data_IF_126453743956
#
_entry.id   IF_126453743956
#
_cell.length_a   1.000
_cell.length_b   1.000
_cell.length_c   1.000
_cell.angle_alpha   90.00
_cell.angle_beta   90.00
_cell.angle_gamma   90.00
#
_symmetry.space_group_name_H-M   'P 1'
#
loop_
_entity.id
_entity.type
_entity.pdbx_description
1 polymer ?
#
# COMPACT_ATOMS: atom_id res chain seq x y z
N UNK A 1 15.29 22.78 13.74
CA UNK A 1 14.48 21.90 14.72
C UNK A 1 13.41 21.21 13.91
N UNK A 2 13.97 19.89 13.91
CA UNK A 2 13.06 19.05 12.82
C UNK A 2 11.81 18.72 13.83
N UNK A 3 10.73 19.70 13.72
CA UNK A 3 9.36 18.98 14.47
C UNK A 3 8.75 17.72 13.72
N UNK A 4 8.58 16.81 14.42
CA UNK A 4 7.86 15.88 13.82
C UNK A 4 6.44 16.10 13.17
N UNK A 5 6.37 15.80 11.72
CA UNK A 5 5.86 15.65 11.48
C UNK A 5 4.80 14.74 11.22
N UNK A 6 3.29 14.98 11.39
CA UNK A 6 2.45 14.12 11.30
C UNK A 6 1.78 13.91 10.00
N UNK A 7 1.36 12.46 9.88
CA UNK A 7 1.10 12.48 8.54
C UNK A 7 -0.19 11.56 8.80
N UNK A 8 -1.72 12.28 8.33
CA UNK A 8 -3.30 11.54 8.66
C UNK A 8 -2.87 9.95 7.77
N UNK A 9 -3.11 8.83 8.46
CA UNK A 9 -3.81 8.15 7.78
C UNK A 9 -4.62 7.78 7.03
N UNK A 10 -5.94 8.75 7.17
CA UNK A 10 -7.50 9.18 6.41
C UNK A 10 -7.86 7.90 7.02
N UNK A 11 -7.82 7.35 8.21
CA UNK A 11 -8.55 6.68 9.04
C UNK A 11 -8.71 7.04 10.51
N UNK A 12 -9.56 8.07 11.00
CA UNK A 12 -9.85 8.49 11.94
C UNK A 12 -9.68 7.92 12.95
N UNK A 13 -10.22 6.81 13.39
CA UNK A 13 -9.65 5.91 14.64
C UNK A 13 -8.63 5.53 14.70
N UNK A 14 -7.95 5.49 13.90
CA UNK A 14 -6.28 5.10 13.43
C UNK A 14 -5.38 6.30 14.13
N UNK A 15 -5.57 7.02 13.66
CA UNK A 15 -5.26 8.14 13.77
C UNK A 15 -5.36 8.44 14.67
N UNK A 16 -6.49 8.78 15.64
CA UNK A 16 -6.48 9.05 17.13
C UNK A 16 -5.48 8.31 17.86
N UNK A 17 -5.62 6.31 17.75
CA UNK A 17 -4.85 5.55 18.56
C UNK A 17 -3.35 5.88 18.08
N UNK A 18 -2.88 6.38 17.29
CA UNK A 18 -1.89 6.97 17.22
C UNK A 18 -1.13 8.01 17.69
N UNK A 19 -1.82 9.34 18.03
CA UNK A 19 -1.92 10.30 18.56
C UNK A 19 -1.85 11.38 17.62
N UNK A 20 -2.64 11.24 16.60
CA UNK A 20 -2.69 12.05 15.51
C UNK A 20 -2.67 11.75 14.16
N UNK A 21 -1.84 10.58 13.91
CA UNK A 21 -1.67 10.02 12.01
C UNK A 21 -0.12 9.06 13.10
N UNK A 22 0.98 9.07 11.23
CA UNK A 22 1.78 8.07 11.21
C UNK A 22 3.54 9.74 11.55
N UNK A 23 4.51 9.33 12.40
CA UNK A 23 5.19 10.21 12.16
C UNK A 23 5.99 10.17 10.71
N UNK A 24 6.48 11.52 10.25
CA UNK A 24 7.05 11.40 9.32
C UNK A 24 8.32 10.88 9.69
N UNK A 25 8.88 10.26 7.43
CA UNK A 25 10.09 9.45 7.71
C UNK A 25 9.89 8.23 8.64
N UNK A 26 8.65 7.86 9.67
CA UNK A 26 8.93 6.72 10.17
C UNK A 26 8.59 5.43 9.80
N UNK A 27 8.46 3.86 10.20
CA UNK A 27 8.35 2.61 9.35
C UNK A 27 6.90 2.09 10.27
N UNK A 28 6.16 1.92 9.61
CA UNK A 28 4.98 1.23 9.90
C UNK A 28 5.28 -0.36 9.99
N UNK A 29 5.19 -1.16 10.61
CA UNK A 29 4.64 -2.84 10.62
C UNK A 29 3.28 -2.81 10.89
N UNK A 30 3.02 -3.70 9.82
CA UNK A 30 1.16 -4.03 10.68
C UNK A 30 1.35 -5.92 10.62
N UNK A 31 1.10 -6.61 11.57
CA UNK A 31 1.68 -7.88 11.44
C UNK A 31 0.05 -8.28 11.80
N UNK A 32 -0.57 -9.94 11.37
CA UNK A 32 -1.82 -9.85 11.46
C UNK A 32 -2.03 -11.30 11.11
N UNK A 33 -3.44 -12.44 11.73
CA UNK A 33 -3.37 -14.03 10.79
C UNK A 33 -3.84 -13.84 9.65
N UNK A 34 -3.90 -14.59 9.02
CA UNK A 34 -4.58 -15.31 7.67
C UNK A 34 -5.72 -15.26 7.85
N UNK A 35 -6.68 -15.09 8.49
CA UNK A 35 -8.04 -15.13 8.19
C UNK A 35 -8.49 -13.69 9.03
N UNK A 36 -7.19 -12.29 9.17
CA UNK A 36 -7.32 -10.88 9.32
C UNK A 36 -7.36 -10.25 8.07
N UNK A 37 -8.25 -9.51 8.33
CA UNK A 37 -8.49 -7.95 7.54
C UNK A 37 -7.27 -7.05 7.31
N UNK A 38 -6.34 -6.97 8.51
CA UNK A 38 -5.23 -6.34 8.84
C UNK A 38 -4.28 -5.78 7.55
N UNK A 39 -3.70 -6.78 6.13
CA UNK A 39 -3.90 -6.31 4.93
C UNK A 39 -4.43 -5.07 4.58
N UNK A 40 -5.67 -4.94 4.30
CA UNK A 40 -6.39 -3.91 3.89
C UNK A 40 -6.54 -2.65 4.33
N UNK A 41 -5.83 -2.65 6.10
CA UNK A 41 -5.24 -1.39 6.70
C UNK A 41 -3.63 -0.95 6.29
N UNK A 42 -3.06 -1.73 5.71
CA UNK A 42 -1.86 -1.28 5.06
C UNK A 42 -2.71 -0.76 3.61
N UNK A 43 -2.92 -1.39 2.93
CA UNK A 43 -3.65 -0.70 1.27
C UNK A 43 -4.37 0.51 1.31
N UNK A 44 -5.12 0.78 2.79
CA UNK A 44 -6.14 2.42 2.50
C UNK A 44 -4.85 3.35 3.59
N UNK A 45 -3.91 3.23 4.10
CA UNK A 45 -3.06 4.20 4.64
C UNK A 45 -2.27 4.12 3.25
N UNK A 46 -1.51 2.96 2.31
CA UNK A 46 -0.80 3.52 1.24
C UNK A 46 -1.59 4.47 0.40
N UNK A 47 -2.91 3.66 -0.23
CA UNK A 47 -3.58 4.97 -0.83
C UNK A 47 -3.89 5.89 -0.06
N UNK A 48 -3.97 6.37 0.96
CA UNK A 48 -4.29 7.37 1.33
C UNK A 48 -3.02 8.68 0.87
N UNK A 49 -1.89 8.20 1.42
CA UNK A 49 -0.52 9.06 1.40
C UNK A 49 -0.24 9.13 -0.32
N UNK A 50 -0.17 8.02 -1.37
CA UNK A 50 -0.23 8.78 -2.69
C UNK A 50 -1.24 9.56 -3.21
N UNK A 51 -2.66 8.89 -2.96
CA UNK A 51 -3.77 10.86 -2.98
C UNK A 51 -3.25 11.75 -2.75
N UNK A 52 -2.52 11.16 -1.64
CA UNK A 52 -2.20 12.87 -1.11
C UNK A 52 -0.68 13.89 -1.57
N UNK A 53 -0.69 13.02 -2.92
CA UNK A 53 0.54 13.32 -3.73
C UNK A 53 2.02 12.83 -3.71
N UNK A 54 2.03 11.59 -2.74
CA UNK A 54 2.95 10.77 -2.95
C UNK A 54 3.42 10.15 -3.94
N UNK A 55 4.19 9.65 -4.00
CA UNK A 55 4.46 8.45 -4.97
C UNK A 55 4.93 7.42 -4.25
N UNK A 56 4.00 6.05 -5.12
CA UNK A 56 4.16 4.62 -4.72
C UNK A 56 5.36 3.87 -4.90
N UNK A 57 5.55 2.63 -3.61
CA UNK A 57 6.52 1.80 -4.47
C UNK A 57 5.64 -0.02 -3.55
N UNK A 58 5.05 -0.68 -4.77
CA UNK A 58 4.75 -1.91 -3.93
C UNK A 58 5.54 -3.17 -4.54
N UNK A 59 5.77 -3.93 -3.44
CA UNK A 59 6.74 -4.69 -4.06
C UNK A 59 6.40 -6.06 -3.25
N UNK A 60 6.16 -6.49 -4.37
CA UNK A 60 4.76 -7.72 -4.49
C UNK A 60 5.95 -9.81 -3.81
N UNK A 61 5.96 -10.13 -3.33
CA UNK A 61 6.88 -10.83 -3.19
C UNK A 61 5.85 -12.48 -2.86
N UNK A 62 4.63 -12.31 -2.40
CA UNK A 62 3.54 -13.48 -1.95
C UNK A 62 2.69 -14.29 -3.12
N UNK A 63 2.35 -13.28 -4.15
CA UNK A 63 1.19 -14.10 -5.27
C UNK A 63 1.75 -13.41 -6.75
N UNK A 64 0.82 -13.78 -7.69
CA UNK A 64 1.12 -13.13 -8.95
C UNK A 64 0.11 -12.14 -9.12
N UNK A 65 0.88 -10.66 -9.96
CA UNK A 65 0.44 -9.86 -10.25
C UNK A 65 -1.04 -9.22 -9.95
N UNK A 66 -1.48 -10.20 -10.87
CA UNK A 66 -3.69 -10.27 -11.00
C UNK A 66 -4.04 -10.47 -9.45
N UNK A 67 -3.41 -11.60 -8.74
CA UNK A 67 -4.42 -11.61 -7.34
C UNK A 67 -3.87 -10.21 -6.59
N UNK A 68 -3.04 -9.25 -7.00
CA UNK A 68 -2.40 -7.98 -6.40
C UNK A 68 -3.61 -7.25 -6.67
N UNK A 69 -3.69 -6.96 -8.14
CA UNK A 69 -4.57 -6.40 -8.58
C UNK A 69 -6.57 -6.39 -8.03
N UNK A 70 -6.96 -8.33 -7.47
CA UNK A 70 -8.00 -8.44 -7.02
C UNK A 70 -8.21 -7.97 -6.10
N UNK A 71 -7.13 -8.30 -5.37
CA UNK A 71 -7.32 -7.82 -3.95
C UNK A 71 -7.31 -6.17 -3.39
N UNK A 72 -6.55 -5.33 -4.32
CA UNK A 72 -6.67 -4.20 -4.27
C UNK A 72 -7.73 -3.74 -4.38
N UNK A 73 -8.73 -4.36 -5.33
CA UNK A 73 -10.11 -3.86 -6.16
C UNK A 73 -10.99 -4.27 -4.98
N UNK A 74 -10.84 -5.29 -4.53
CA UNK A 74 -11.97 -5.54 -3.10
C UNK A 74 -12.01 -4.35 -1.92
N UNK A 75 -10.98 -3.37 -1.75
CA UNK A 75 -11.42 -2.49 -0.93
C UNK A 75 -10.91 -0.96 -1.69
N UNK A 76 -11.42 -1.00 -2.92
CA UNK A 76 -11.86 -0.16 -3.37
C UNK A 76 -10.56 1.13 -3.82
N UNK A 77 -9.22 -0.17 -4.06
CA UNK A 77 -8.24 0.88 -4.72
C UNK A 77 -7.71 -0.23 -6.13
N UNK A 78 -7.27 0.64 -7.00
CA UNK A 78 -7.03 0.50 -8.54
C UNK A 78 -5.56 0.76 -8.46
N UNK A 79 -4.74 -0.32 -8.05
CA UNK A 79 -3.02 -0.31 -8.41
C UNK A 79 -2.48 0.27 -9.35
N UNK A 80 -2.94 -0.49 -10.43
CA UNK A 80 -2.66 -0.72 -12.19
C UNK A 80 -2.92 0.36 -12.51
N UNK A 81 -4.42 1.21 -12.40
CA UNK A 81 -4.66 2.18 -12.59
C UNK A 81 -3.80 3.47 -12.22
N UNK A 82 -3.00 3.58 -10.91
CA UNK A 82 -2.15 4.66 -10.07
C UNK A 82 -0.55 4.35 -10.95
N UNK A 83 -0.39 2.82 -11.32
CA UNK A 83 0.55 2.81 -12.24
C UNK A 83 0.64 3.31 -13.68
N UNK A 84 -0.28 3.18 -14.24
CA UNK A 84 -0.64 3.83 -15.38
C UNK A 84 -0.37 5.34 -15.51
N UNK A 85 -1.22 6.04 -14.39
CA UNK A 85 -0.79 7.18 -14.38
C UNK A 85 0.56 7.80 -13.90
N UNK A 86 0.98 6.89 -13.46
CA UNK A 86 2.61 7.33 -12.91
C UNK A 86 2.66 7.65 -11.33
N UNK A 87 2.12 7.19 -10.72
CA UNK A 87 1.95 7.47 -9.38
C UNK A 87 2.11 6.44 -8.54
N UNK A 88 2.55 5.05 -8.86
CA UNK A 88 3.15 4.06 -8.05
C UNK A 88 3.82 3.31 -9.13
N UNK A 89 5.05 2.37 -8.62
CA UNK A 89 5.82 1.74 -9.18
C UNK A 89 5.32 0.32 -8.60
N UNK A 90 5.44 -0.83 -9.40
CA UNK A 90 5.12 -2.57 -8.75
C UNK A 90 6.29 -3.19 -9.61
N UNK A 91 6.83 -3.62 -8.09
CA UNK A 91 7.88 -4.56 -8.21
C UNK A 91 7.52 -6.20 -8.45
N UNK A 92 7.48 -6.86 -9.39
CA UNK A 92 7.24 -7.75 -9.49
C UNK A 92 7.85 -9.03 -8.83
N UNK A 93 8.56 -9.22 -7.31
CA UNK A 93 9.41 -10.25 -7.22
C UNK A 93 8.83 -11.53 -7.29
N UNK A 94 7.80 -11.73 -7.11
CA UNK A 94 6.98 -12.87 -7.30
C UNK A 94 6.88 -13.65 -8.88
N UNK A 95 6.59 -12.75 -9.81
CA UNK A 95 6.30 -13.31 -11.05
C UNK A 95 8.12 -13.25 -11.64
N UNK A 96 8.97 -12.70 -11.33
CA UNK A 96 10.32 -12.76 -11.48
C UNK A 96 11.13 -13.93 -11.23
N UNK A 97 10.63 -14.72 -9.95
CA UNK A 97 11.04 -15.72 -9.24
C UNK A 97 10.45 -16.78 -9.89
N UNK A 98 9.20 -16.85 -10.54
CA UNK A 98 8.90 -17.91 -10.62
C UNK A 98 8.36 -17.72 -12.46
N UNK A 99 9.17 -17.15 -12.65
CA UNK A 99 9.23 -17.23 -14.32
C UNK A 99 7.63 -16.90 -15.10
N UNK A 100 6.57 -15.81 -14.61
CA UNK A 100 5.92 -15.63 -14.89
C UNK A 100 5.99 -14.53 -15.84
N UNK A 101 5.45 -14.50 -16.32
CA UNK A 101 5.37 -13.43 -17.68
C UNK A 101 3.96 -13.09 -17.17
N UNK A 102 3.83 -11.32 -16.37
CA UNK A 102 2.53 -10.71 -16.49
C UNK A 102 2.73 -9.95 -17.67
N UNK A 103 0.98 -10.10 -18.41
CA UNK A 103 0.97 -9.74 -19.37
C UNK A 103 -0.13 -8.22 -19.17
N UNK A 104 -0.36 -7.70 -18.04
CA UNK A 104 -0.13 -6.66 -17.58
C UNK A 104 0.61 -5.33 -17.58
N UNK A 105 0.58 -4.09 -18.13
CA UNK A 105 1.30 -3.07 -18.30
C UNK A 105 1.77 -2.50 -16.66
#
# INVERSE_FOLDING_TARGET
>A
MFGEKIIPTGIPEFDSLLGGGLLDDSTLLIVYGTHSFGWALGVEVFKRLISSGGFGIATNYSFPALLLERYSNTVGYDVFKDGLEGKLAIIDVFGSLNELTSSSP
#
